data_IF_299954269223
#
_entry.id   IF_299954269223
#
_cell.length_a   1.000
_cell.length_b   1.000
_cell.length_c   1.000
_cell.angle_alpha   90.00
_cell.angle_beta   90.00
_cell.angle_gamma   90.00
#
_symmetry.space_group_name_H-M   'P 1'
#
loop_
_entity.id
_entity.type
_entity.pdbx_description
1 polymer ?
#
# COMPACT_ATOMS: atom_id res chain seq x y z
N UNK A 1 13.34 14.95 2.14
CA UNK A 1 12.50 13.75 3.84
C UNK A 1 13.47 12.86 3.87
N UNK A 2 14.24 11.49 3.57
CA UNK A 2 15.21 10.94 4.26
C UNK A 2 15.85 11.11 4.65
N UNK A 3 16.98 12.45 4.23
CA UNK A 3 17.69 13.48 4.82
C UNK A 3 17.76 13.92 5.87
N UNK A 4 16.30 14.78 5.98
CA UNK A 4 16.25 14.99 7.55
C UNK A 4 15.32 14.53 8.49
N UNK A 5 14.82 13.16 8.21
CA UNK A 5 14.76 11.81 9.23
C UNK A 5 15.60 11.35 9.59
N UNK A 6 16.42 11.29 8.73
CA UNK A 6 17.87 10.57 9.27
C UNK A 6 18.73 11.38 10.02
N UNK A 7 17.93 12.82 10.57
CA UNK A 7 18.88 13.50 11.28
C UNK A 7 18.11 13.77 12.50
N UNK A 8 16.79 13.77 12.08
CA UNK A 8 15.49 13.22 13.42
C UNK A 8 16.14 12.21 14.31
N UNK A 9 16.32 11.52 13.87
CA UNK A 9 16.42 9.75 14.00
C UNK A 9 17.95 9.60 15.06
N UNK A 10 18.67 10.64 14.61
CA UNK A 10 20.11 10.47 15.48
C UNK A 10 19.84 11.36 16.97
N UNK A 11 18.50 11.66 17.34
CA UNK A 11 18.63 12.01 18.31
C UNK A 11 17.54 11.88 19.15
N UNK A 12 16.32 10.96 19.05
CA UNK A 12 15.55 10.09 19.33
C UNK A 12 15.24 8.49 19.42
N UNK A 13 16.09 7.53 20.74
CA UNK A 13 15.60 6.00 20.65
C UNK A 13 14.23 5.73 21.02
N UNK A 14 13.45 5.46 20.19
CA UNK A 14 12.01 5.31 21.03
C UNK A 14 11.79 3.30 21.13
N UNK A 15 11.16 3.04 22.06
CA UNK A 15 11.39 1.33 22.58
C UNK A 15 9.73 1.07 21.60
N UNK A 16 10.19 -0.38 21.27
CA UNK A 16 8.89 -0.97 20.87
C UNK A 16 7.75 -0.75 21.64
N UNK A 17 6.41 -0.32 20.93
CA UNK A 17 4.94 -0.96 21.80
C UNK A 17 4.62 -2.41 21.33
N UNK A 18 4.21 -3.04 22.43
CA UNK A 18 3.68 -4.76 22.36
C UNK A 18 2.49 -4.89 22.07
N UNK A 19 1.72 -5.28 21.41
CA UNK A 19 0.35 -5.37 20.78
C UNK A 19 -0.23 -6.14 21.97
N UNK A 20 -1.67 -5.53 21.89
CA UNK A 20 -2.27 -6.39 23.08
C UNK A 20 -3.65 -6.24 22.04
N UNK A 21 -3.88 -8.04 22.15
CA UNK A 21 -5.06 -8.57 21.35
C UNK A 21 -6.47 -8.39 22.18
N UNK A 22 -7.32 -7.47 21.45
CA UNK A 22 -8.63 -7.25 22.56
C UNK A 22 -9.56 -8.46 21.56
N UNK A 23 -10.80 -9.40 22.23
CA UNK A 23 -11.90 -9.96 22.03
C UNK A 23 -12.80 -8.90 21.19
N UNK A 24 -13.52 -8.92 19.85
CA UNK A 24 -14.51 -7.91 19.38
C UNK A 24 -15.57 -8.82 19.70
N UNK A 25 -16.13 -7.57 20.65
CA UNK A 25 -18.02 -7.51 20.75
C UNK A 25 -18.51 -6.95 19.26
N UNK A 26 -19.61 -7.98 19.20
CA UNK A 26 -20.27 -7.16 18.33
C UNK A 26 -21.57 -6.56 18.82
N UNK A 27 -21.65 -4.70 19.11
CA UNK A 27 -22.18 -4.07 19.24
C UNK A 27 -23.28 -3.41 18.62
N UNK A 28 -24.59 -2.54 19.16
CA UNK A 28 -25.19 -1.50 18.29
C UNK A 28 -24.55 -0.02 18.34
N UNK A 29 -23.95 0.56 18.73
CA UNK A 29 -23.64 1.73 19.00
C UNK A 29 -23.14 2.26 18.04
N UNK A 30 -23.34 3.33 17.66
CA UNK A 30 -22.87 4.39 16.92
C UNK A 30 -21.05 4.27 16.48
N UNK A 31 -20.78 4.22 15.23
CA UNK A 31 -19.31 4.04 15.08
C UNK A 31 -18.44 4.92 15.46
N UNK A 32 -17.61 4.49 16.16
CA UNK A 32 -16.31 5.59 16.84
C UNK A 32 -15.78 6.69 15.75
N UNK A 33 -15.28 7.75 15.87
CA UNK A 33 -14.39 8.47 14.78
C UNK A 33 -13.53 7.74 14.36
N UNK A 34 -11.97 7.74 13.60
CA UNK A 34 -11.21 6.75 13.47
C UNK A 34 -9.94 7.79 14.23
N UNK A 35 -9.66 6.36 14.76
CA UNK A 35 -8.72 6.96 16.29
C UNK A 35 -7.88 5.70 15.93
N UNK A 36 -6.39 6.03 15.68
CA UNK A 36 -5.24 5.23 16.16
C UNK A 36 -4.52 5.14 16.98
N UNK A 37 -3.52 4.64 16.97
CA UNK A 37 -2.38 4.67 18.57
C UNK A 37 -1.72 5.64 18.25
N UNK A 38 -1.37 5.98 17.00
CA UNK A 38 -0.12 6.91 16.49
C UNK A 38 -0.52 7.51 15.11
N UNK A 39 -0.90 8.86 14.60
CA UNK A 39 -0.71 9.11 13.41
C UNK A 39 -0.47 8.39 12.62
N UNK A 40 -1.40 8.33 11.48
CA UNK A 40 -1.55 7.71 10.43
C UNK A 40 -1.45 8.63 8.90
N UNK A 41 -0.04 8.34 8.48
CA UNK A 41 -0.19 8.49 6.78
C UNK A 41 -0.62 7.12 5.93
N UNK A 42 -1.58 7.18 5.03
CA UNK A 42 -1.96 6.06 4.48
C UNK A 42 -2.52 6.10 2.94
N UNK A 43 -1.33 5.73 2.36
CA UNK A 43 -1.16 5.96 0.98
C UNK A 43 -1.63 4.73 0.10
N UNK A 44 -2.59 5.22 -1.15
CA UNK A 44 -3.08 4.40 -1.65
C UNK A 44 -2.32 3.32 -2.83
N UNK A 45 -2.94 2.74 -4.01
CA UNK A 45 -2.35 2.12 -4.50
C UNK A 45 -1.40 3.22 -6.19
N UNK A 46 0.03 2.74 -6.00
CA UNK A 46 1.39 3.52 -6.53
C UNK A 46 0.84 2.77 -8.10
N UNK A 47 1.10 1.48 -8.38
CA UNK A 47 0.96 0.78 -9.55
C UNK A 47 2.09 1.77 -10.71
N UNK A 48 3.51 1.56 -10.69
CA UNK A 48 4.71 1.94 -11.42
C UNK A 48 4.78 3.49 -11.30
N UNK A 49 4.04 4.46 -10.30
CA UNK A 49 3.90 5.79 -10.72
C UNK A 49 4.96 6.28 -9.54
N UNK A 50 6.02 6.55 -9.95
CA UNK A 50 7.73 6.70 -8.97
C UNK A 50 7.35 8.37 -8.81
N UNK A 51 7.25 9.54 -9.80
CA UNK A 51 7.31 10.46 -9.86
C UNK A 51 6.15 10.78 -9.00
N UNK A 52 4.96 10.37 -9.05
CA UNK A 52 3.69 10.24 -8.07
C UNK A 52 3.87 10.46 -7.00
N UNK A 53 4.35 9.25 -6.92
CA UNK A 53 5.24 8.72 -5.39
C UNK A 53 6.40 9.92 -4.44
N UNK A 54 7.11 10.57 -5.30
CA UNK A 54 7.71 11.42 -4.62
C UNK A 54 7.35 13.04 -4.60
N UNK A 55 6.16 13.15 -5.58
CA UNK A 55 5.23 14.58 -4.99
C UNK A 55 4.53 14.32 -3.87
N UNK A 56 3.94 12.80 -3.77
CA UNK A 56 2.78 12.73 -2.37
C UNK A 56 4.03 12.53 -0.85
N UNK A 57 4.78 12.34 -1.19
CA UNK A 57 5.86 12.18 -0.11
C UNK A 57 6.39 13.55 0.22
N UNK A 58 6.70 14.31 -0.63
CA UNK A 58 6.56 15.74 -0.64
C UNK A 58 5.33 16.68 0.12
N UNK A 59 4.01 16.13 -0.26
CA UNK A 59 3.36 16.78 0.55
C UNK A 59 2.72 16.07 1.58
N UNK A 60 3.20 15.26 2.07
CA UNK A 60 3.09 15.00 3.58
C UNK A 60 4.42 15.32 4.38
N UNK A 61 5.55 15.47 3.96
CA UNK A 61 6.52 16.24 4.25
C UNK A 61 5.86 17.86 5.02
N UNK A 62 5.46 18.11 3.86
CA UNK A 62 4.66 19.86 4.33
C UNK A 62 3.61 19.36 5.38
N UNK A 63 2.63 18.68 5.10
CA UNK A 63 1.67 18.34 5.73
C UNK A 63 1.99 18.19 7.37
N UNK A 64 2.97 17.49 7.30
CA UNK A 64 4.02 17.06 9.07
C UNK A 64 4.65 18.84 9.13
N UNK A 65 4.53 20.10 8.63
CA UNK A 65 5.20 21.52 9.37
C UNK A 65 6.67 21.25 8.99
N UNK A 66 7.14 19.64 8.15
CA UNK A 66 8.60 19.72 7.52
C UNK A 66 9.16 19.16 8.93
N UNK A 67 8.72 18.62 10.13
CA UNK A 67 9.66 17.92 11.14
C UNK A 67 9.94 16.46 10.54
N UNK A 68 9.52 16.51 9.55
CA UNK A 68 9.20 14.63 9.05
C UNK A 68 8.15 13.97 9.35
N UNK A 69 8.16 12.72 9.79
CA UNK A 69 7.15 12.26 10.74
C UNK A 69 6.50 12.30 11.84
N UNK A 70 7.72 12.65 12.55
CA UNK A 70 7.68 12.78 14.03
C UNK A 70 7.52 11.49 15.05
N UNK A 71 6.02 11.48 15.26
CA UNK A 71 5.85 10.30 16.17
C UNK A 71 4.47 9.48 15.02
N UNK A 72 4.11 9.95 14.39
CA UNK A 72 3.34 9.53 12.34
C UNK A 72 3.95 8.03 12.06
N UNK A 73 3.50 7.33 11.56
CA UNK A 73 3.49 6.03 10.78
C UNK A 73 2.52 6.61 9.65
N UNK A 74 3.89 6.04 8.08
CA UNK A 74 3.57 6.39 6.98
C UNK A 74 3.66 4.77 6.40
N UNK A 75 2.26 4.96 6.14
CA UNK A 75 1.72 2.87 5.70
C UNK A 75 1.38 2.80 4.01
N UNK A 76 1.85 2.24 3.64
CA UNK A 76 1.53 1.94 2.23
C UNK A 76 0.22 0.61 1.73
N UNK A 77 -0.95 1.06 1.52
CA UNK A 77 -1.29 -0.15 1.11
C UNK A 77 -1.60 -1.46 0.36
N UNK A 78 -0.42 -1.35 -0.80
CA UNK A 78 0.26 -2.54 -1.73
C UNK A 78 0.00 -1.76 -3.04
N UNK A 79 0.04 -2.58 -4.03
CA UNK A 79 -0.31 -2.32 -5.35
C UNK A 79 0.79 -1.55 -5.93
N UNK A 80 2.27 -1.33 -5.41
CA UNK A 80 3.59 -0.91 -6.50
C UNK A 80 3.64 -1.39 -7.98
N UNK A 81 3.59 -2.18 -8.24
CA UNK A 81 4.21 -2.67 -9.58
C UNK A 81 2.86 -2.53 -10.25
N UNK A 82 3.71 -2.96 -11.84
CA UNK A 82 2.63 -2.87 -12.32
C UNK A 82 1.86 -1.92 -13.13
N UNK A 83 1.13 -1.84 -14.36
CA UNK A 83 0.48 -0.88 -15.43
C UNK A 83 1.38 0.84 -15.55
N UNK A 84 2.07 0.94 -14.43
CA UNK A 84 2.72 2.15 -14.51
C UNK A 84 4.21 1.84 -15.34
N UNK A 85 5.20 2.61 -15.92
CA UNK A 85 6.62 2.14 -16.02
C UNK A 85 7.58 2.10 -15.35
N UNK A 86 6.99 2.83 -13.98
CA UNK A 86 8.54 3.27 -12.99
C UNK A 86 8.53 1.84 -11.62
N UNK A 87 7.80 0.92 -12.02
CA UNK A 87 7.99 -0.03 -11.03
C UNK A 87 8.77 -0.71 -10.25
N UNK A 88 10.06 -0.38 -10.92
CA UNK A 88 11.62 -0.52 -10.11
C UNK A 88 11.70 0.52 -9.68
N UNK A 89 11.75 1.52 -9.82
CA UNK A 89 11.94 3.08 -8.75
C UNK A 89 11.05 2.83 -7.74
N UNK A 90 9.86 2.52 -7.79
CA UNK A 90 8.51 2.39 -6.74
C UNK A 90 9.14 1.57 -5.83
N UNK A 91 9.59 0.46 -6.43
CA UNK A 91 10.11 -0.94 -5.34
C UNK A 91 11.18 -0.64 -4.62
N UNK A 92 12.55 0.06 -5.58
CA UNK A 92 13.75 0.56 -4.69
C UNK A 92 13.56 1.55 -3.15
N UNK A 93 12.81 2.45 -4.07
CA UNK A 93 11.90 3.34 -2.66
C UNK A 93 11.15 2.90 -1.63
N UNK A 94 10.61 2.24 -1.63
CA UNK A 94 9.66 1.73 -0.90
C UNK A 94 10.70 0.74 0.04
N UNK A 95 11.65 0.16 -0.41
CA UNK A 95 12.25 -0.51 0.26
C UNK A 95 13.36 -0.08 0.94
N UNK A 96 13.35 0.77 0.40
CA UNK A 96 15.00 1.51 0.68
C UNK A 96 14.51 2.88 2.15
N UNK A 97 13.21 2.82 1.78
CA UNK A 97 12.27 4.26 3.26
C UNK A 97 12.23 3.34 4.44
N UNK A 98 11.33 1.95 4.43
CA UNK A 98 11.10 0.77 5.18
C UNK A 98 12.22 0.40 5.36
N UNK A 99 13.48 -0.22 5.40
CA UNK A 99 14.32 -0.30 5.36
C UNK A 99 15.04 0.67 6.18
N UNK A 100 15.50 1.51 5.93
CA UNK A 100 16.03 3.37 6.76
C UNK A 100 15.24 3.96 8.51
N UNK A 101 13.40 3.48 7.96
CA UNK A 101 12.96 3.76 8.84
C UNK A 101 11.47 2.53 9.39
N UNK A 102 12.14 1.70 10.02
CA UNK A 102 11.66 0.53 10.37
C UNK A 102 10.30 0.36 11.61
N UNK A 103 10.39 1.45 11.96
CA UNK A 103 9.32 1.55 13.39
C UNK A 103 8.10 2.85 12.68
N UNK A 104 8.31 3.36 11.35
CA UNK A 104 7.58 5.01 10.87
C UNK A 104 7.29 4.22 9.42
N UNK A 105 7.65 3.68 8.95
CA UNK A 105 6.99 3.21 7.65
C UNK A 105 6.79 1.74 7.05
N UNK A 106 5.45 1.44 7.21
CA UNK A 106 5.18 -0.02 6.65
C UNK A 106 4.68 -0.60 5.69
N UNK A 107 4.93 -1.26 5.24
CA UNK A 107 4.39 -1.55 3.38
C UNK A 107 3.69 -2.72 3.67
N UNK A 108 2.51 -2.70 3.12
CA UNK A 108 1.54 -4.15 2.86
C UNK A 108 1.41 -4.40 1.74
N UNK A 109 1.31 -5.93 1.35
CA UNK A 109 1.29 -6.97 -0.32
C UNK A 109 -0.27 -6.71 -0.59
N UNK A 110 0.15 -6.03 -1.64
CA UNK A 110 -0.93 -5.83 -2.92
C UNK A 110 -1.39 -7.48 -3.70
N UNK A 111 -2.50 -7.45 -4.56
CA UNK A 111 -2.12 -8.42 -5.08
C UNK A 111 -1.49 -8.71 -6.42
N UNK A 112 -0.99 -7.29 -6.69
CA UNK A 112 0.21 -6.98 -8.18
C UNK A 112 1.35 -7.62 -7.42
N UNK A 113 1.34 -7.44 -6.08
CA UNK A 113 2.88 -8.06 -5.76
C UNK A 113 3.16 -9.75 -5.36
N UNK A 114 1.48 -9.80 -4.75
CA UNK A 114 1.27 -11.47 -5.06
C UNK A 114 1.39 -12.24 -6.13
N UNK A 115 0.87 -11.48 -7.26
CA UNK A 115 1.17 -11.99 -8.41
C UNK A 115 2.37 -12.31 -9.39
N UNK A 116 3.01 -11.14 -8.93
CA UNK A 116 4.54 -11.03 -9.05
C UNK A 116 5.31 -12.00 -8.70
N UNK A 117 5.29 -12.46 -7.55
CA UNK A 117 5.53 -13.43 -6.27
C UNK A 117 5.48 -14.86 -7.06
N UNK A 118 3.79 -15.02 -7.11
CA UNK A 118 3.42 -16.18 -7.73
C UNK A 118 3.90 -16.46 -9.37
N UNK A 119 4.67 -15.55 -10.27
CA UNK A 119 5.35 -15.68 -11.76
C UNK A 119 6.73 -15.87 -11.28
N UNK A 120 7.14 -15.20 -10.39
CA UNK A 120 8.75 -15.93 -10.24
C UNK A 120 8.72 -17.28 -9.46
N UNK A 121 7.41 -17.72 -8.82
CA UNK A 121 7.99 -18.95 -8.08
C UNK A 121 7.14 -19.99 -9.38
N UNK A 122 6.37 -19.66 -10.28
CA UNK A 122 5.77 -20.72 -11.12
C UNK A 122 5.45 -20.13 -11.98
N UNK A 123 5.98 -19.57 -13.15
CA UNK A 123 6.05 -18.28 -14.48
C UNK A 123 4.76 -18.67 -14.90
N UNK A 124 4.72 -20.53 -15.43
CA UNK A 124 4.12 -20.77 -16.36
C UNK A 124 2.59 -20.48 -16.07
N UNK A 125 2.41 -20.69 -14.82
CA UNK A 125 1.10 -21.06 -13.63
C UNK A 125 0.43 -19.61 -13.65
N UNK A 126 1.43 -18.54 -13.23
CA UNK A 126 1.18 -17.22 -12.54
C UNK A 126 1.59 -15.99 -13.65
N UNK A 127 2.13 -16.85 -14.58
CA UNK A 127 2.82 -15.64 -15.51
C UNK A 127 1.34 -14.85 -16.59
N UNK A 128 0.73 -15.58 -16.87
CA UNK A 128 -0.45 -15.05 -18.29
C UNK A 128 -1.45 -14.09 -17.31
N UNK A 129 -2.04 -14.52 -15.66
CA UNK A 129 -2.44 -13.74 -15.09
C UNK A 129 -1.80 -12.48 -14.89
N UNK A 130 -0.57 -12.53 -14.38
CA UNK A 130 0.09 -11.46 -14.10
C UNK A 130 0.36 -10.59 -15.30
N UNK A 131 0.80 -11.21 -16.18
CA UNK A 131 0.98 -10.09 -17.75
C UNK A 131 -0.27 -9.88 -18.38
N UNK A 132 -1.32 -9.93 -18.18
CA UNK A 132 -2.41 -9.39 -18.33
C UNK A 132 -2.68 -8.10 -17.46
N UNK A 133 -2.64 -7.96 -15.93
CA UNK A 133 -3.12 -7.03 -15.49
C UNK A 133 -1.42 -6.26 -15.43
N UNK A 134 -0.92 -5.61 -15.96
CA UNK A 134 0.33 -4.83 -15.68
C UNK A 134 1.44 -5.74 -15.75
N UNK A 135 1.77 -6.57 -15.16
CA UNK A 135 3.24 -7.07 -15.67
C UNK A 135 4.27 -6.81 -16.72
N UNK A 136 3.67 -6.76 -17.91
CA UNK A 136 4.92 -6.40 -18.98
C UNK A 136 5.61 -5.08 -18.34
N UNK A 137 4.63 -4.25 -17.96
CA UNK A 137 5.31 -2.71 -17.86
C UNK A 137 6.52 -2.99 -16.43
N UNK A 138 5.80 -4.03 -15.82
CA UNK A 138 6.84 -4.25 -14.56
C UNK A 138 8.34 -4.63 -15.30
N UNK A 139 8.09 -6.08 -15.76
CA UNK A 139 9.07 -6.56 -16.49
C UNK A 139 10.04 -5.37 -17.88
N UNK A 140 9.51 -4.46 -18.48
CA UNK A 140 10.00 -3.56 -19.05
C UNK A 140 11.04 -2.67 -17.91
N UNK A 141 10.49 -2.19 -17.13
CA UNK A 141 11.13 -1.21 -15.78
C UNK A 141 12.06 -2.39 -15.30
N UNK A 142 12.58 -3.56 -15.42
CA UNK A 142 13.74 -3.86 -15.44
C UNK A 142 14.85 -4.52 -16.67
N UNK A 143 14.28 -3.92 -17.43
CA UNK A 143 15.25 -4.09 -18.43
C UNK A 143 14.49 -5.34 -19.91
N UNK A 144 13.55 -5.85 -18.98
CA UNK A 144 13.32 -7.11 -19.81
C UNK A 144 12.23 -7.57 -20.46
N UNK A 145 12.47 -7.50 -22.25
CA UNK A 145 11.58 -7.41 -22.97
C UNK A 145 11.75 -9.05 -23.78
N UNK A 146 11.03 -8.85 -24.90
CA UNK A 146 11.05 -10.23 -25.80
C UNK A 146 9.53 -10.88 -25.08
N UNK A 147 9.11 -10.50 -23.81
CA UNK A 147 7.88 -11.56 -23.34
C UNK A 147 6.37 -10.72 -23.58
N UNK A 148 5.57 -11.41 -23.89
CA UNK A 148 3.98 -11.40 -24.12
C UNK A 148 2.66 -12.07 -23.72
N UNK A 149 2.29 -11.37 -23.71
CA UNK A 149 0.83 -12.37 -22.40
C UNK A 149 0.65 -13.81 -23.08
N UNK A 150 0.81 -13.98 -24.57
CA UNK A 150 0.94 -15.13 -25.42
C UNK A 150 1.96 -15.92 -25.44
N UNK A 151 3.22 -15.88 -24.46
CA UNK A 151 4.58 -16.38 -24.19
C UNK A 151 4.62 -17.80 -23.90
N UNK A 152 5.18 -18.20 -24.60
CA UNK A 152 5.52 -19.61 -23.97
C UNK A 152 6.19 -20.39 -22.49
N UNK A 153 5.82 -21.26 -22.06
CA UNK A 153 6.80 -21.74 -21.15
C UNK A 153 8.38 -21.18 -20.92
N UNK A 154 8.78 -21.62 -21.56
CA UNK A 154 10.31 -21.19 -21.65
C UNK A 154 10.91 -19.75 -21.76
N UNK A 155 9.94 -19.17 -22.71
CA UNK A 155 10.16 -17.36 -22.34
C UNK A 155 9.72 -16.68 -21.14
N UNK A 156 8.73 -17.73 -20.74
CA UNK A 156 8.14 -16.91 -19.47
C UNK A 156 9.10 -17.30 -18.10
N UNK A 157 9.99 -18.39 -18.40
CA UNK A 157 11.09 -18.99 -17.24
C UNK A 157 11.99 -18.19 -17.40
N UNK A 158 12.32 -17.56 -18.66
CA UNK A 158 14.05 -16.97 -19.13
C UNK A 158 13.41 -15.68 -18.00
N UNK A 159 12.20 -14.98 -18.27
CA UNK A 159 11.59 -13.72 -17.94
C UNK A 159 11.68 -13.58 -16.18
N UNK A 160 11.62 -14.64 -15.76
CA UNK A 160 11.21 -15.11 -14.71
C UNK A 160 12.84 -14.92 -13.76
N UNK A 161 13.83 -15.73 -14.45
CA UNK A 161 15.07 -15.56 -13.81
C UNK A 161 15.85 -14.05 -13.82
N UNK A 162 15.26 -13.38 -15.42
CA UNK A 162 15.74 -12.84 -15.58
C UNK A 162 15.52 -11.30 -14.43
N UNK A 163 14.73 -11.48 -14.05
CA UNK A 163 13.46 -10.27 -13.14
C UNK A 163 13.95 -10.76 -11.88
N UNK A 164 14.18 -12.22 -11.45
CA UNK A 164 15.11 -12.61 -10.09
C UNK A 164 16.58 -11.73 -9.86
N UNK A 165 16.80 -12.05 -11.28
CA UNK A 165 18.51 -11.28 -11.47
C UNK A 165 18.37 -9.68 -11.08
N UNK A 166 17.27 -9.63 -11.68
CA UNK A 166 17.63 -7.59 -11.70
C UNK A 166 17.28 -6.70 -10.15
N UNK A 167 16.13 -7.69 -9.55
CA UNK A 167 16.19 -7.38 -8.37
C UNK A 167 17.16 -7.01 -7.45
N UNK A 168 16.95 -5.72 -6.11
CA UNK A 168 18.34 -5.44 -5.77
C UNK A 168 18.32 -6.73 -4.56
N UNK A 169 19.45 -6.65 -3.98
CA UNK A 169 19.84 -7.41 -2.80
C UNK A 169 18.75 -6.95 -1.62
N UNK A 170 17.90 -8.17 -1.24
CA UNK A 170 17.04 -8.07 -0.41
C UNK A 170 15.92 -7.60 -0.08
N UNK A 171 15.26 -7.24 -1.75
CA UNK A 171 14.26 -6.56 -2.12
C UNK A 171 13.14 -8.06 -2.46
N UNK A 172 13.41 -9.30 -3.02
CA UNK A 172 12.32 -10.16 -3.19
C UNK A 172 12.29 -10.61 -1.74
N UNK A 173 12.81 -11.00 -0.66
CA UNK A 173 13.02 -11.05 0.21
C UNK A 173 11.65 -10.06 1.38
N UNK A 174 11.94 -8.39 0.87
CA UNK A 174 11.41 -8.03 1.70
C UNK A 174 9.89 -7.63 0.93
N UNK A 175 9.81 -8.33 -0.29
CA UNK A 175 8.61 -8.49 -1.32
C UNK A 175 7.73 -9.40 -0.29
N UNK A 176 8.38 -10.56 -0.18
CA UNK A 176 7.72 -11.99 0.66
C UNK A 176 7.16 -11.96 1.78
N UNK A 177 7.98 -11.25 2.49
CA UNK A 177 7.32 -10.49 3.87
C UNK A 177 7.03 -9.46 4.63
N UNK A 178 6.03 -8.96 3.27
CA UNK A 178 4.78 -7.62 3.07
C UNK A 178 3.86 -8.24 4.15
N UNK A 179 3.48 -7.77 5.57
CA UNK A 179 2.49 -8.08 6.34
C UNK A 179 0.86 -7.91 5.36
N UNK A 180 0.01 -8.91 5.36
CA UNK A 180 -1.22 -9.20 4.51
C UNK A 180 -2.35 -7.82 5.39
N UNK A 181 -2.07 -7.35 6.58
CA UNK A 181 -2.87 -6.48 7.29
C UNK A 181 -1.83 -5.85 8.46
N UNK A 182 -2.56 -4.75 8.72
CA UNK A 182 -1.77 -3.88 10.07
C UNK A 182 -3.08 -3.64 10.77
N UNK A 183 -3.09 -3.52 12.50
CA UNK A 183 -4.41 -2.74 13.31
C UNK A 183 -3.44 -1.63 14.10
N UNK A 184 -3.92 -0.73 14.28
CA UNK A 184 -3.51 0.22 15.07
C UNK A 184 -5.10 1.38 15.68
N UNK A 185 -4.94 0.94 17.06
CA UNK A 185 -6.01 1.03 17.82
C UNK A 185 -7.48 0.88 16.84
N UNK A 186 -8.70 1.97 16.44
CA UNK A 186 -10.07 1.24 15.87
C UNK A 186 -9.81 0.95 14.62
N UNK A 187 -8.66 1.15 13.76
CA UNK A 187 -8.20 1.10 12.62
C UNK A 187 -7.39 -0.24 12.02
N UNK A 188 -7.66 -0.66 10.73
CA UNK A 188 -7.53 -1.62 10.03
C UNK A 188 -6.64 -1.51 8.96
N UNK A 189 -6.04 -1.59 8.72
CA UNK A 189 -5.26 -1.29 7.45
C UNK A 189 -4.79 -2.61 6.33
N UNK A 190 -5.11 -2.46 5.22
CA UNK A 190 -5.60 -4.01 4.28
C UNK A 190 -5.59 -3.11 2.86
N UNK A 191 -5.21 -4.20 1.86
CA UNK A 191 -5.23 -3.81 0.71
C UNK A 191 -5.93 -3.49 -0.05
N UNK A 192 -7.33 -4.66 0.36
CA UNK A 192 -8.69 -4.50 -0.74
C UNK A 192 -9.94 -4.79 0.22
N UNK A 193 -9.51 -4.16 1.45
CA UNK A 193 -10.32 -4.49 2.39
C UNK A 193 -10.67 -6.24 3.17
N UNK A 194 -11.09 -5.81 4.69
CA UNK A 194 -11.86 -6.78 5.04
C UNK A 194 -12.85 -7.18 5.32
N UNK A 195 -13.34 -8.57 5.31
CA UNK A 195 -14.96 -9.29 4.98
C UNK A 195 -15.78 -8.62 6.30
N UNK A 196 -16.56 -8.36 6.64
CA UNK A 196 -17.12 -7.34 7.66
C UNK A 196 -17.90 -8.29 8.51
N UNK A 197 -18.52 -9.44 7.95
CA UNK A 197 -18.82 -10.81 8.87
C UNK A 197 -17.73 -11.50 9.81
N UNK A 198 -16.32 -11.44 9.43
CA UNK A 198 -15.43 -11.94 10.17
C UNK A 198 -14.89 -10.98 11.18
N UNK A 199 -14.15 -11.74 12.37
CA UNK A 199 -13.22 -10.83 13.01
C UNK A 199 -11.73 -10.87 12.18
N UNK A 200 -11.31 -9.57 12.77
CA UNK A 200 -9.78 -9.34 12.00
C UNK A 200 -8.71 -10.31 11.96
N UNK A 201 -8.97 -11.09 12.98
CA UNK A 201 -7.67 -12.25 13.03
C UNK A 201 -8.23 -13.35 12.50
N UNK A 202 -9.39 -13.54 11.37
CA UNK A 202 -10.06 -14.57 10.98
C UNK A 202 -10.23 -14.21 9.36
N UNK A 203 -9.96 -12.99 8.68
CA UNK A 203 -9.96 -12.25 7.42
C UNK A 203 -8.75 -13.41 6.56
N UNK A 204 -9.62 -14.25 6.27
CA UNK A 204 -8.76 -15.05 4.46
C UNK A 204 -8.10 -14.12 4.01
N UNK A 205 -6.62 -14.52 3.99
CA UNK A 205 -6.15 -13.89 2.59
C UNK A 205 -6.19 -13.01 1.17
N UNK A 206 -7.63 -13.89 0.98
CA UNK A 206 -8.24 -13.69 -0.69
C UNK A 206 -9.24 -12.52 -0.44
N UNK A 207 -9.61 -12.31 1.10
CA UNK A 207 -10.24 -11.22 0.84
C UNK A 207 -9.60 -10.18 1.54
N UNK A 208 -8.21 -9.74 1.88
CA UNK A 208 -7.46 -9.22 1.72
C UNK A 208 -6.47 -8.12 0.90
N UNK A 209 -6.62 -9.58 -0.35
CA UNK A 209 -5.64 -8.93 -1.06
C UNK A 209 -6.45 -8.61 -2.48
N UNK A 210 -8.07 -9.53 -2.62
CA UNK A 210 -8.64 -9.41 -3.66
C UNK A 210 -10.35 -8.90 -3.58
N UNK A 211 -10.26 -8.31 -2.28
CA UNK A 211 -11.04 -8.23 -1.76
C UNK A 211 -12.48 -9.13 -0.92
N UNK A 212 -13.19 -8.91 -0.01
CA UNK A 212 -13.95 -9.63 0.48
C UNK A 212 -15.18 -10.43 -0.80
N UNK A 213 -15.56 -11.71 -0.46
CA UNK A 213 -16.67 -12.27 -0.70
C UNK A 213 -17.91 -11.22 -1.50
N UNK A 214 -18.63 -11.96 -2.50
CA UNK A 214 -19.88 -11.14 -3.39
C UNK A 214 -20.67 -10.79 -2.36
N UNK A 215 -21.42 -9.84 -2.05
CA UNK A 215 -22.33 -9.20 -1.36
C UNK A 215 -21.71 -8.73 0.37
N UNK A 216 -20.28 -8.89 0.10
CA UNK A 216 -19.78 -8.45 1.39
C UNK A 216 -19.90 -6.40 1.06
N UNK A 217 -19.78 -6.26 -0.30
CA UNK A 217 -19.71 -5.02 -0.09
C UNK A 217 -20.51 -4.25 -0.22
N UNK A 218 -20.91 -2.89 1.08
CA UNK A 218 -21.80 -1.69 1.27
C UNK A 218 -21.86 -2.67 3.06
N UNK A 219 -21.95 -3.79 2.79
CA UNK A 219 -22.04 -4.09 4.64
C UNK A 219 -21.26 -3.75 5.39
N UNK A 220 -21.58 -2.83 6.33
CA UNK A 220 -21.33 -2.22 7.64
C UNK A 220 -20.32 -3.14 8.73
N UNK A 221 -19.29 -2.77 8.88
CA UNK A 221 -18.45 -3.59 10.40
C UNK A 221 -19.15 -3.56 11.68
N UNK A 222 -19.24 -4.03 12.22
CA UNK A 222 -20.08 -3.92 13.70
C UNK A 222 -19.35 -3.79 14.96
N UNK A 223 -18.10 -4.32 14.81
CA UNK A 223 -16.89 -4.13 15.71
C UNK A 223 -16.49 -2.93 16.05
N UNK A 224 -16.59 -1.48 15.60
CA UNK A 224 -16.32 -0.46 15.74
C UNK A 224 -15.04 -0.05 15.22
N UNK A 225 -14.44 -1.18 14.01
CA UNK A 225 -13.65 -0.65 13.38
C UNK A 225 -13.53 -0.09 12.37
N UNK A 226 -13.01 1.14 11.59
CA UNK A 226 -12.44 1.75 10.50
C UNK A 226 -11.56 0.64 9.30
N UNK A 227 -11.94 0.27 8.16
CA UNK A 227 -10.52 -0.20 7.31
C UNK A 227 -10.61 0.69 6.17
N UNK A 228 -9.86 0.84 6.19
CA UNK A 228 -8.42 1.81 5.68
C UNK A 228 -7.95 0.78 4.17
N UNK A 229 -8.39 0.96 3.22
CA UNK A 229 -8.12 -0.21 1.94
C UNK A 229 -7.77 1.06 0.54
N UNK A 230 -7.08 0.52 -0.51
CA UNK A 230 -6.81 1.07 -1.75
C UNK A 230 -7.83 -0.39 -2.61
N UNK A 231 -6.99 -0.74 -3.86
CA UNK A 231 -7.70 -1.70 -4.20
C UNK A 231 -9.16 -1.25 -5.61
N UNK A 232 -10.18 -0.81 -4.80
CA UNK A 232 -11.28 -0.09 -5.38
C UNK A 232 -10.76 1.20 -6.04
N UNK A 233 -10.88 1.32 -6.91
CA UNK A 233 -10.79 2.60 -7.08
C UNK A 233 -12.34 3.79 -7.61
N UNK A 234 -11.81 4.49 -6.97
CA UNK A 234 -13.02 5.52 -6.03
C UNK A 234 -12.29 6.83 -7.55
N UNK A 235 -13.47 8.07 -7.82
CA UNK A 235 -13.49 9.26 -8.27
C UNK A 235 -12.63 10.07 -7.02
N UNK A 236 -12.99 10.44 -5.88
CA UNK A 236 -12.57 11.00 -4.87
C UNK A 236 -12.17 9.52 -3.61
N UNK A 237 -10.90 9.96 -2.79
CA UNK A 237 -11.19 8.92 -2.19
C UNK A 237 -12.34 9.54 -0.78
N UNK A 238 -12.92 8.13 -0.29
CA UNK A 238 -14.09 8.79 0.49
C UNK A 238 -13.75 8.17 2.22
N UNK A 239 -14.55 8.46 3.24
CA UNK A 239 -14.47 7.85 4.49
C UNK A 239 -16.35 7.89 5.17
N UNK A 240 -16.90 6.95 4.31
CA UNK A 240 -17.80 6.60 5.46
C UNK A 240 -18.17 4.74 5.81
N UNK A 241 -19.27 4.92 6.42
CA UNK A 241 -19.93 3.56 7.02
C UNK A 241 -18.94 2.97 7.49
N UNK A 242 -17.75 3.36 7.92
CA UNK A 242 -16.42 2.29 8.45
C UNK A 242 -15.10 2.06 7.61
N UNK A 243 -15.22 2.71 6.26
CA UNK A 243 -14.25 2.25 5.43
C UNK A 243 -13.81 3.80 5.17
N UNK A 244 -12.74 3.60 4.53
CA UNK A 244 -11.56 4.48 4.27
C UNK A 244 -11.07 4.31 2.54
N UNK A 245 -11.79 4.56 1.91
CA UNK A 245 -11.01 4.17 0.34
C UNK A 245 -10.07 5.55 -0.27
N UNK A 246 -9.16 5.03 -0.37
CA UNK A 246 -8.16 5.37 -1.05
C UNK A 246 -7.24 5.73 -2.18
N UNK A 247 -7.68 4.44 -3.45
CA UNK A 247 -7.06 4.39 -4.41
C UNK A 247 -8.43 5.12 -5.21
N UNK A 248 -7.60 6.15 -6.26
CA UNK A 248 -8.18 6.49 -7.04
C UNK A 248 -7.57 6.31 -8.68
N UNK A 249 -6.74 5.32 -8.89
CA UNK A 249 -6.15 4.85 -10.12
C UNK A 249 -5.04 5.08 -10.37
N UNK A 250 -3.51 5.86 -9.47
CA UNK A 250 -2.97 6.73 -9.78
C UNK A 250 -2.34 6.86 -11.10
N UNK A 251 -2.03 5.46 -11.59
CA UNK A 251 -1.45 5.39 -13.28
C UNK A 251 -2.34 5.81 -14.40
N UNK A 252 -3.84 5.89 -13.58
CA UNK A 252 -4.99 6.54 -15.16
C UNK A 252 -5.38 7.47 -15.23
N UNK A 253 -5.56 8.57 -13.74
CA UNK A 253 -5.81 9.48 -13.29
C UNK A 253 -4.85 10.26 -13.17
N UNK A 254 -3.69 9.71 -13.33
CA UNK A 254 -2.46 10.68 -12.50
C UNK A 254 -2.41 11.46 -11.10
N UNK A 255 -3.39 11.04 -10.29
CA UNK A 255 -3.56 11.84 -9.44
C UNK A 255 -3.20 10.20 -8.06
N UNK A 256 -2.39 10.33 -6.96
CA UNK A 256 -1.98 9.52 -5.96
C UNK A 256 -2.70 10.11 -4.51
N UNK A 257 -3.51 9.10 -3.98
CA UNK A 257 -4.04 9.74 -2.78
C UNK A 257 -3.30 9.57 -1.09
N UNK A 258 -3.30 10.40 -0.13
CA UNK A 258 -3.19 9.48 0.78
C UNK A 258 -4.35 9.60 1.80
N UNK A 259 -4.46 9.53 3.14
CA UNK A 259 -5.65 9.71 4.32
C UNK A 259 -3.94 9.99 5.32
N UNK A 260 -4.38 11.20 5.95
CA UNK A 260 -3.96 11.68 6.94
C UNK A 260 -5.02 11.16 8.65
N UNK A 261 -4.66 10.34 9.05
CA UNK A 261 -5.78 10.17 10.50
C UNK A 261 -4.56 10.35 11.84
N UNK A 262 -5.84 11.56 12.39
CA UNK A 262 -5.14 11.90 13.70
C UNK A 262 -6.49 11.95 14.53
N UNK A 263 -6.52 11.41 16.31
CA UNK A 263 -7.92 12.06 16.76
C UNK A 263 -9.38 11.79 16.27
N UNK A 264 -8.97 11.08 15.49
CA UNK A 264 -10.77 11.45 15.01
C UNK A 264 -10.72 11.87 13.53
N UNK A 265 -9.79 12.92 13.13
CA UNK A 265 -9.71 13.74 12.37
C UNK A 265 -9.47 12.72 10.90
N UNK A 266 -9.69 13.07 9.90
CA UNK A 266 -9.41 12.27 8.49
C UNK A 266 -9.54 13.80 7.64
N UNK A 267 -8.24 13.44 7.17
CA UNK A 267 -8.13 14.52 6.64
C UNK A 267 -7.29 13.99 4.69
N UNK A 268 -7.69 14.09 3.74
CA UNK A 268 -7.28 13.54 2.34
C UNK A 268 -6.22 14.74 1.94
N UNK A 269 -4.37 13.75 1.41
CA UNK A 269 -3.45 14.76 0.63
C UNK A 269 -3.85 14.15 -0.81
N UNK A 270 -3.33 14.79 -1.71
CA UNK A 270 -2.95 14.79 -3.14
C UNK A 270 -2.16 14.64 -4.01
N UNK A 271 -1.15 14.26 -4.66
CA UNK A 271 -0.40 14.58 -5.34
C UNK A 271 -0.81 14.49 -7.50
N UNK A 272 -0.86 15.52 -7.68
CA UNK A 272 -1.44 15.65 -8.95
C UNK A 272 -0.20 15.66 -10.21
N UNK A 273 0.06 14.80 -11.04
CA UNK A 273 0.51 15.12 -12.18
C UNK A 273 0.72 16.43 -12.77
N UNK A 274 1.39 17.26 -13.13
CA UNK A 274 1.35 18.90 -13.51
C UNK A 274 1.00 19.84 -12.19
N UNK A 275 0.69 19.32 -11.28
CA UNK A 275 0.91 20.22 -9.86
C UNK A 275 1.84 20.59 -9.66
N UNK A 276 3.07 21.46 -9.04
CA UNK A 276 3.95 21.38 -8.33
C UNK A 276 3.01 21.89 -7.25
N UNK A 277 3.41 20.83 -5.55
CA UNK A 277 3.53 21.47 -4.24
C UNK A 277 3.17 22.48 -3.83
N UNK A 278 3.90 23.87 -4.56
CA UNK A 278 3.76 25.09 -4.26
C UNK A 278 2.29 25.95 -4.24
N UNK A 279 1.29 25.01 -4.49
CA UNK A 279 -0.26 25.85 -5.20
C UNK A 279 -1.37 25.75 -3.83
N UNK A 280 -1.06 24.75 -2.63
CA UNK A 280 -1.96 24.48 -1.98
C UNK A 280 -1.51 25.66 -0.50
N UNK A 281 -2.09 27.11 -0.45
CA UNK A 281 -2.25 27.76 0.13
C UNK A 281 -3.83 28.19 0.45
#
# INVERSE_FOLDING_TARGET
>A
MLERIARYLRTHRLVPAQGGALAGRFGTAPLAPPRPERPLYVVGDIHGEAALLEQLLSVIDQDADGIGLGDAVLVFLGDYVDRGEQSREVLERLHALSSALPAHVLCLMGNHERMMLDFLDRPAEGGRRWLCNGGLQTLESFGIGGVHIASERDDLERAATGLRASLASGLEGWLRGLPLICQSGNICLCHAGADPKLPLASQPEQALLWGPPRGANGVARRDGVWVVHGHHVVPEPEAAGGRIAVDTGACFSGRLHAVHLHDGEVRFLCAERGRSAAAAR
#
